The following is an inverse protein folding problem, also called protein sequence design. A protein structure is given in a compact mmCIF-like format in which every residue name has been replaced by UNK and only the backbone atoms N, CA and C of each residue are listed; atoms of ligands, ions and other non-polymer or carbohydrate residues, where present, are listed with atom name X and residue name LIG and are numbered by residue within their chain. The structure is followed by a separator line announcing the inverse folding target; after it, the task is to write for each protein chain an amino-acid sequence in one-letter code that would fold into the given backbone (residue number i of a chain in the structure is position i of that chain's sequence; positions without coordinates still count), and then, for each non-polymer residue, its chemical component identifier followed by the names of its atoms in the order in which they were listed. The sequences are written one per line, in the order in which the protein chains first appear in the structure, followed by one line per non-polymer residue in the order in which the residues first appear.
data_IF_295071564393
#
_entry.id   IF_295071564393
#
_cell.length_a   1.000
_cell.length_b   1.000
_cell.length_c   1.000
_cell.angle_alpha   90.00
_cell.angle_beta   90.00
_cell.angle_gamma   90.00
#
_symmetry.space_group_name_H-M   'P 1'
#
loop_
_entity.id
_entity.type
_entity.pdbx_description
1 polymer ?
#
# COMPACT_ATOMS: atom_id res chain seq x y z
N UNK A 1 -37.34 -17.45 -0.10
CA UNK A 1 -35.96 -17.66 0.23
C UNK A 1 -36.15 -17.35 1.66
N UNK A 2 -36.18 -17.99 3.10
CA UNK A 2 -35.62 -17.33 3.94
C UNK A 2 -34.64 -17.35 4.87
N UNK A 3 -34.07 -16.08 5.04
CA UNK A 3 -32.81 -16.53 5.39
C UNK A 3 -32.89 -16.67 7.19
N UNK A 4 -31.97 -17.71 7.27
CA UNK A 4 -31.79 -18.39 8.67
C UNK A 4 -30.95 -17.81 9.40
N UNK A 5 -31.02 -16.34 10.44
CA UNK A 5 -30.07 -15.58 11.22
C UNK A 5 -29.75 -16.51 12.38
N UNK A 6 -28.65 -17.69 12.70
CA UNK A 6 -27.81 -18.29 13.54
C UNK A 6 -27.13 -16.99 15.13
N UNK A 7 -27.60 -16.84 15.77
CA UNK A 7 -26.28 -16.28 16.96
C UNK A 7 -25.64 -17.52 17.53
N UNK A 8 -23.93 -16.83 17.27
CA UNK A 8 -23.24 -17.70 17.53
C UNK A 8 -22.19 -17.21 18.57
N UNK A 9 -21.26 -17.81 19.47
CA UNK A 9 -20.11 -17.33 20.44
C UNK A 9 -18.81 -18.22 19.91
N UNK A 10 -18.26 -16.99 19.38
CA UNK A 10 -17.03 -17.04 19.22
C UNK A 10 -16.30 -18.24 20.24
N UNK A 11 -15.67 -19.44 20.03
CA UNK A 11 -15.04 -20.36 20.82
C UNK A 11 -13.81 -21.14 20.03
N UNK A 12 -12.76 -20.59 20.35
CA UNK A 12 -11.38 -21.17 19.56
C UNK A 12 -11.54 -20.81 17.82
N UNK A 13 -12.03 -19.80 17.42
CA UNK A 13 -12.12 -19.55 16.08
C UNK A 13 -12.49 -20.35 15.08
N UNK A 14 -13.88 -21.18 15.52
CA UNK A 14 -14.68 -22.19 15.21
C UNK A 14 -16.05 -22.15 15.44
N UNK A 15 -16.68 -21.63 14.51
CA UNK A 15 -18.36 -21.84 14.53
C UNK A 15 -18.60 -23.48 14.54
N UNK A 16 -19.42 -23.50 15.60
CA UNK A 16 -20.33 -25.04 15.53
C UNK A 16 -21.45 -24.60 15.02
N UNK A 17 -21.43 -25.55 13.61
CA UNK A 17 -22.61 -25.69 12.97
C UNK A 17 -23.59 -26.83 13.70
N UNK A 18 -24.73 -26.49 14.85
CA UNK A 18 -25.59 -27.88 15.47
C UNK A 18 -25.56 -28.64 14.57
N UNK A 19 -25.23 -29.92 14.83
CA UNK A 19 -25.21 -31.40 14.57
C UNK A 19 -26.53 -31.79 13.31
N UNK A 20 -27.78 -30.76 13.90
CA UNK A 20 -28.87 -31.14 13.46
C UNK A 20 -29.01 -30.62 11.85
N UNK A 21 -28.16 -29.71 11.59
CA UNK A 21 -28.04 -28.82 10.30
C UNK A 21 -27.99 -30.04 9.30
N UNK A 22 -28.88 -29.80 8.29
CA UNK A 22 -28.33 -31.05 6.69
C UNK A 22 -28.88 -29.82 5.47
N UNK A 23 -27.99 -29.59 4.92
CA UNK A 23 -28.87 -28.79 3.26
C UNK A 23 -29.83 -29.36 2.57
N UNK A 24 -30.37 -28.94 1.85
CA UNK A 24 -31.61 -28.91 0.92
C UNK A 24 -31.29 -30.57 0.44
N UNK A 25 -30.04 -31.13 0.08
CA UNK A 25 -29.67 -32.30 0.06
C UNK A 25 -29.63 -33.29 1.22
N UNK A 26 -29.80 -32.99 2.60
CA UNK A 26 -29.77 -33.50 3.43
C UNK A 26 -28.31 -34.33 4.08
N UNK A 27 -27.68 -33.60 3.48
CA UNK A 27 -26.09 -33.72 3.57
C UNK A 27 -25.48 -32.68 4.33
N UNK A 28 -24.44 -33.33 5.54
CA UNK A 28 -23.85 -31.97 6.78
C UNK A 28 -23.11 -31.44 5.51
N UNK A 29 -23.04 -29.87 6.34
CA UNK A 29 -22.90 -28.61 5.47
C UNK A 29 -21.53 -28.26 6.51
N UNK A 30 -20.22 -28.06 6.37
CA UNK A 30 -19.13 -27.42 7.34
C UNK A 30 -19.10 -26.26 6.21
N UNK A 31 -19.15 -25.43 7.35
CA UNK A 31 -19.24 -24.17 7.16
C UNK A 31 -17.71 -23.33 7.76
N UNK A 32 -16.45 -23.21 6.74
CA UNK A 32 -15.53 -22.76 7.12
C UNK A 32 -15.74 -21.07 7.00
N UNK A 33 -15.13 -20.53 7.97
CA UNK A 33 -14.74 -18.69 7.86
C UNK A 33 -13.48 -19.05 7.44
N UNK A 34 -13.55 -18.62 6.00
CA UNK A 34 -11.40 -18.23 6.17
C UNK A 34 -11.80 -16.79 6.96
N UNK A 35 -10.50 -17.09 7.69
CA UNK A 35 -9.82 -16.01 8.37
C UNK A 35 -9.78 -14.68 7.06
N UNK A 36 -10.51 -13.86 6.92
CA UNK A 36 -9.77 -12.86 6.52
C UNK A 36 -8.99 -11.68 7.18
N UNK A 37 -7.96 -12.38 7.00
CA UNK A 37 -6.39 -11.73 8.18
C UNK A 37 -6.61 -10.37 7.89
N UNK A 38 -7.32 -9.84 9.08
CA UNK A 38 -7.82 -8.85 9.37
C UNK A 38 -5.95 -8.37 9.54
N UNK A 39 -5.12 -7.43 8.82
CA UNK A 39 -3.94 -6.95 9.39
C UNK A 39 -4.13 -6.18 10.48
N UNK A 40 -4.38 -6.30 11.93
CA UNK A 40 -4.32 -5.50 12.94
C UNK A 40 -3.09 -6.46 14.28
N UNK A 41 -1.64 -6.31 13.19
CA UNK A 41 -0.42 -6.52 13.85
C UNK A 41 0.33 -5.46 13.24
N UNK A 42 0.77 -3.94 14.00
CA UNK A 42 1.63 -3.67 13.64
C UNK A 42 2.21 -2.42 13.03
N UNK A 43 2.06 -1.37 12.98
CA UNK A 43 2.87 -0.08 12.35
C UNK A 43 4.59 -0.79 12.46
N UNK A 44 4.54 -1.82 11.59
CA UNK A 44 6.15 -2.25 11.59
C UNK A 44 6.04 -1.62 9.91
N UNK A 45 6.93 -1.00 9.59
CA UNK A 45 7.29 -0.44 8.20
C UNK A 45 6.49 -1.24 6.91
N UNK A 46 5.33 -0.45 6.31
CA UNK A 46 4.33 -0.63 5.32
C UNK A 46 5.12 -2.04 4.28
N UNK A 47 4.49 -3.25 4.48
CA UNK A 47 5.15 -4.07 3.34
C UNK A 47 4.20 -4.09 2.52
N UNK A 48 4.31 -3.30 1.71
CA UNK A 48 3.25 -2.91 0.75
C UNK A 48 3.85 -4.11 -0.80
N UNK A 49 3.22 -4.79 -0.94
CA UNK A 49 3.26 -5.43 -2.56
C UNK A 49 3.99 -5.39 -3.33
N UNK A 50 4.90 -6.21 -3.17
CA UNK A 50 5.70 -5.65 -4.27
C UNK A 50 5.59 -5.22 -5.27
N UNK A 51 4.50 -5.20 -6.61
CA UNK A 51 3.56 -4.24 -7.27
C UNK A 51 3.01 -3.34 -6.87
N UNK A 52 2.14 -2.96 -5.66
CA UNK A 52 1.86 -1.38 -5.71
C UNK A 52 3.00 -0.52 -5.17
N UNK A 53 4.73 -1.40 -4.47
CA UNK A 53 5.68 -0.02 -3.73
C UNK A 53 5.91 0.57 -5.41
N UNK A 54 5.82 -0.19 -6.43
CA UNK A 54 6.30 0.51 -7.77
C UNK A 54 5.82 1.56 -8.17
N UNK A 55 4.10 1.61 -8.10
CA UNK A 55 3.05 2.79 -8.02
C UNK A 55 3.27 3.83 -7.14
N UNK A 56 3.50 3.14 -6.37
CA UNK A 56 3.23 4.51 -5.65
C UNK A 56 4.93 5.50 -5.47
N UNK A 57 5.79 4.75 -5.79
CA UNK A 57 7.24 4.87 -5.92
C UNK A 57 7.16 6.64 -7.11
N UNK A 58 6.55 5.87 -8.48
CA UNK A 58 6.37 6.12 -9.70
C UNK A 58 5.36 7.80 -9.79
N UNK A 59 4.36 7.54 -8.62
CA UNK A 59 3.12 8.39 -7.92
C UNK A 59 4.18 9.35 -7.29
N UNK A 60 4.81 9.35 -6.28
CA UNK A 60 5.82 10.22 -5.56
C UNK A 60 7.18 10.81 -6.48
N UNK A 61 7.28 10.23 -7.16
CA UNK A 61 8.78 10.08 -7.94
C UNK A 61 8.05 11.47 -9.09
N UNK A 62 7.09 11.36 -9.74
CA UNK A 62 6.02 12.27 -10.02
C UNK A 62 5.74 14.06 -9.44
N UNK A 63 5.35 13.64 -8.05
CA UNK A 63 5.45 14.89 -7.49
C UNK A 63 6.22 15.60 -7.29
N UNK A 64 7.40 14.80 -7.34
CA UNK A 64 8.90 15.80 -6.59
C UNK A 64 9.12 16.33 -8.42
N UNK A 65 9.30 15.39 -9.32
CA UNK A 65 9.64 15.81 -10.52
C UNK A 65 8.55 17.42 -11.00
N UNK A 66 7.83 17.29 -10.90
CA UNK A 66 6.77 18.69 -10.93
C UNK A 66 6.89 19.87 -9.65
N UNK A 67 7.63 19.45 -8.53
CA UNK A 67 8.54 20.64 -7.54
C UNK A 67 7.15 20.57 -6.66
N UNK A 68 6.01 19.52 -6.46
CA UNK A 68 4.70 19.60 -5.75
C UNK A 68 5.60 19.32 -4.08
N UNK A 69 6.96 18.40 -3.92
CA UNK A 69 7.15 18.07 -2.57
C UNK A 69 8.83 18.07 -3.23
N UNK A 70 9.39 18.37 -1.92
CA UNK A 70 10.74 18.31 -2.08
C UNK A 70 11.15 17.03 -2.07
N UNK A 71 12.65 16.47 -2.54
CA UNK A 71 13.09 15.10 -2.28
C UNK A 71 13.26 14.81 -0.66
N UNK A 72 13.56 15.60 0.32
CA UNK A 72 13.40 15.09 1.58
C UNK A 72 12.12 14.19 1.38
N UNK A 73 10.90 15.21 1.47
CA UNK A 73 9.71 14.84 1.38
C UNK A 73 9.10 13.57 1.00
N UNK A 74 9.66 13.36 -0.49
CA UNK A 74 9.51 12.15 -1.62
C UNK A 74 10.52 11.02 -0.49
N UNK A 75 11.70 11.54 0.22
CA UNK A 75 12.25 10.37 1.16
C UNK A 75 11.19 9.75 1.86
N UNK A 76 10.66 11.06 3.01
CA UNK A 76 9.84 10.54 4.28
C UNK A 76 9.05 9.71 3.99
N UNK A 77 8.06 10.13 2.89
CA UNK A 77 6.65 9.77 1.85
C UNK A 77 6.57 8.11 2.14
N UNK A 78 7.97 7.80 1.39
CA UNK A 78 8.08 6.62 1.07
C UNK A 78 9.00 5.54 2.00
N UNK A 79 9.09 6.38 3.10
CA UNK A 79 9.68 5.14 4.39
C UNK A 79 11.02 5.37 3.83
N UNK A 80 11.95 5.68 3.00
CA UNK A 80 13.61 5.75 2.49
C UNK A 80 14.41 6.78 3.30
N UNK A 81 15.78 6.76 3.01
CA UNK A 81 16.04 7.52 3.17
C UNK A 81 16.73 8.18 2.01
N UNK A 82 17.52 9.31 2.14
CA UNK A 82 17.49 10.00 1.12
C UNK A 82 18.14 9.60 0.02
N UNK A 83 19.60 8.72 0.16
CA UNK A 83 20.17 7.79 -0.57
C UNK A 83 19.15 6.99 -1.42
N UNK A 84 18.47 6.60 -0.90
CA UNK A 84 17.95 5.37 -1.66
C UNK A 84 16.69 5.75 -2.30
N UNK A 85 16.00 6.75 -1.39
CA UNK A 85 15.06 7.79 -2.08
C UNK A 85 15.57 8.28 -4.12
N UNK A 86 16.75 9.12 -3.94
CA UNK A 86 17.68 9.36 -4.93
C UNK A 86 18.19 8.03 -6.30
N UNK A 87 18.64 6.65 -5.33
CA UNK A 87 18.86 6.01 -6.40
C UNK A 87 17.63 5.46 -7.12
N UNK A 88 16.37 5.61 -6.20
CA UNK A 88 15.07 5.03 -7.04
C UNK A 88 14.80 6.14 -8.03
N UNK A 89 14.71 7.16 -7.73
CA UNK A 89 14.25 8.68 -8.88
C UNK A 89 15.55 8.31 -10.05
N UNK A 90 16.66 7.91 -9.74
CA UNK A 90 17.84 7.06 -10.99
C UNK A 90 17.03 6.08 -11.70
N UNK A 91 16.14 4.93 -10.83
CA UNK A 91 15.97 4.01 -11.94
C UNK A 91 14.50 3.99 -12.60
N UNK A 92 13.89 5.54 -12.60
CA UNK A 92 12.63 5.81 -12.91
C UNK A 92 13.02 6.91 -14.22
N UNK A 93 14.58 7.26 -13.98
CA UNK A 93 15.66 8.02 -15.20
C UNK A 93 14.65 9.57 -14.81
N UNK A 94 14.13 10.06 -13.50
CA UNK A 94 13.55 11.15 -13.16
C UNK A 94 15.35 11.99 -12.73
N UNK A 95 15.22 13.33 -13.69
CA UNK A 95 16.19 13.90 -12.66
C UNK A 95 16.01 14.15 -11.45
N UNK A 96 17.67 14.26 -9.94
CA UNK A 96 17.76 14.29 -9.12
C UNK A 96 17.48 16.41 -8.76
N UNK A 97 17.63 17.09 -10.11
CA UNK A 97 17.67 18.70 -10.11
C UNK A 97 15.68 18.73 -10.18
N UNK A 98 15.13 20.00 -9.70
CA UNK A 98 14.19 20.21 -10.08
C UNK A 98 14.17 21.74 -10.12
N UNK A 99 15.19 21.58 -11.37
CA UNK A 99 15.23 23.20 -12.06
C UNK A 99 14.84 23.12 -13.40
N UNK A 100 14.08 24.30 -13.79
CA UNK A 100 13.31 24.43 -15.14
C UNK A 100 14.54 25.32 -15.96
N UNK A 101 14.68 24.99 -17.17
CA UNK A 101 15.25 25.46 -18.25
C UNK A 101 15.72 27.07 -18.02
N UNK A 102 14.76 28.06 -17.51
CA UNK A 102 14.29 29.51 -17.31
C UNK A 102 15.22 29.24 -16.12
N UNK A 103 15.43 28.48 -14.82
CA UNK A 103 16.17 28.80 -13.52
C UNK A 103 17.42 28.94 -13.87
N UNK A 104 18.00 27.57 -15.20
CA UNK A 104 19.44 27.71 -15.34
C UNK A 104 20.15 29.00 -16.35
N UNK A 105 19.46 29.63 -17.19
CA UNK A 105 19.67 30.65 -17.58
C UNK A 105 19.85 31.51 -16.92
N UNK A 106 18.38 31.86 -15.76
CA UNK A 106 18.77 33.09 -14.93
C UNK A 106 20.22 32.64 -14.03
N UNK A 107 20.37 31.92 -13.47
CA UNK A 107 22.04 31.75 -12.69
C UNK A 107 22.99 31.59 -13.73
N UNK A 108 23.15 31.40 -15.05
CA UNK A 108 24.11 32.14 -15.64
C UNK A 108 24.35 33.20 -16.03
N UNK A 109 23.52 33.69 -16.16
CA UNK A 109 23.24 34.85 -16.45
C UNK A 109 23.90 36.32 -15.16
N UNK A 110 23.34 35.71 -13.43
CA UNK A 110 23.99 36.22 -12.90
C UNK A 110 25.40 35.97 -12.29
N UNK A 111 25.95 34.92 -13.24
CA UNK A 111 27.50 34.67 -13.07
C UNK A 111 27.91 35.72 -13.75
N UNK A 112 28.12 37.06 -13.22
CA UNK A 112 29.15 37.89 -13.84
C UNK A 112 30.42 38.11 -12.80
#
# INVERSE_FOLDING_TARGET
MQAIEFKYKLLNRLIKVPERYKDWFGKPVTVILLEQDLLSHQITKPTIPTGTIGVLLAAVAKWYELGIISQGKGAEIMGLSREEFMLALSRLQVSPFQYTVEDLEEELLQCK
#
